data_IF_137101758396
#
_entry.id   IF_137101758396
#
_cell.length_a   1.000
_cell.length_b   1.000
_cell.length_c   1.000
_cell.angle_alpha   90.00
_cell.angle_beta   90.00
_cell.angle_gamma   90.00
#
_symmetry.space_group_name_H-M   'P 1'
#
loop_
_entity.id
_entity.type
_entity.pdbx_description
1 polymer ?
#
# COMPACT_ATOMS: atom_id res chain seq x y z
N UNK A 1 -5.45 14.61 10.72
CA UNK A 1 -5.70 13.15 11.22
C UNK A 1 -5.45 12.57 9.92
N UNK A 2 -4.79 11.41 9.95
CA UNK A 2 -4.63 10.79 8.88
C UNK A 2 -5.61 10.46 8.40
N UNK A 3 -5.98 11.03 6.78
CA UNK A 3 -7.45 10.68 6.52
C UNK A 3 -7.70 9.79 5.98
N UNK A 4 -6.62 8.40 5.42
CA UNK A 4 -6.71 6.91 5.45
C UNK A 4 -7.09 6.48 6.77
N UNK A 5 -6.58 7.09 8.07
CA UNK A 5 -7.33 6.44 9.18
C UNK A 5 -8.30 6.13 9.61
N UNK A 6 -8.59 7.84 9.82
CA UNK A 6 -9.99 7.89 10.21
C UNK A 6 -11.06 7.55 9.40
N UNK A 7 -10.74 7.61 7.20
CA UNK A 7 -11.99 7.11 6.77
C UNK A 7 -11.88 5.66 7.00
N UNK A 8 -11.44 4.92 7.37
CA UNK A 8 -10.85 3.90 7.72
C UNK A 8 -12.06 3.35 8.89
N UNK A 9 -11.65 3.91 10.02
CA UNK A 9 -12.02 4.04 11.65
C UNK A 9 -13.85 4.16 10.99
N UNK A 10 -13.71 5.75 10.15
CA UNK A 10 -15.45 5.95 9.96
C UNK A 10 -16.33 4.61 9.50
N UNK A 11 -15.43 4.21 8.49
CA UNK A 11 -16.03 3.30 7.61
C UNK A 11 -16.58 2.11 8.37
N UNK A 12 -15.80 1.53 9.27
CA UNK A 12 -15.65 0.74 10.35
C UNK A 12 -17.29 1.29 10.89
N UNK A 13 -16.86 2.09 12.05
CA UNK A 13 -17.64 2.43 12.75
C UNK A 13 -19.23 2.27 11.95
N UNK A 14 -19.33 3.26 10.55
CA UNK A 14 -20.99 2.80 9.95
C UNK A 14 -21.15 2.26 9.77
N UNK A 15 -20.14 0.81 9.58
CA UNK A 15 -20.47 -0.91 9.39
C UNK A 15 -20.80 -1.16 10.53
N UNK A 16 -20.60 -1.35 11.50
CA UNK A 16 -21.00 -1.43 13.18
C UNK A 16 -22.42 -1.00 13.25
N UNK A 17 -23.09 0.48 12.64
CA UNK A 17 -23.88 0.89 13.07
C UNK A 17 -24.82 0.01 11.91
N UNK A 18 -24.67 -0.18 10.96
CA UNK A 18 -25.59 -0.66 10.13
C UNK A 18 -25.99 -2.02 9.99
N UNK A 19 -24.78 -2.97 10.35
CA UNK A 19 -24.82 -4.56 10.15
C UNK A 19 -24.88 -5.02 11.50
N UNK A 20 -24.63 -3.83 12.64
CA UNK A 20 -24.98 -4.67 13.87
C UNK A 20 -23.49 -4.98 14.81
N UNK A 21 -23.12 -6.01 15.65
CA UNK A 21 -21.90 -6.19 15.98
C UNK A 21 -21.30 -7.11 14.93
N UNK A 22 -20.24 -6.06 14.57
CA UNK A 22 -19.07 -6.44 13.57
C UNK A 22 -18.06 -7.47 14.35
N UNK A 23 -17.45 -8.60 13.74
CA UNK A 23 -16.52 -9.57 14.78
C UNK A 23 -15.17 -8.76 14.40
N UNK A 24 -14.36 -8.87 15.71
CA UNK A 24 -13.04 -8.35 15.24
C UNK A 24 -12.43 -8.52 14.27
N UNK A 25 -12.10 -7.26 13.22
CA UNK A 25 -11.53 -7.40 12.13
C UNK A 25 -9.73 -7.50 12.25
N UNK A 26 -9.30 -8.51 11.70
CA UNK A 26 -7.88 -8.41 11.56
C UNK A 26 -7.89 -7.96 10.25
N UNK A 27 -8.32 -8.18 8.95
CA UNK A 27 -7.43 -7.90 7.95
C UNK A 27 -8.26 -6.86 6.97
N UNK A 28 -7.69 -6.12 6.44
CA UNK A 28 -8.48 -4.58 5.50
C UNK A 28 -7.32 -4.58 4.67
N UNK A 29 -8.60 -4.93 3.55
CA UNK A 29 -8.12 -4.65 1.84
C UNK A 29 -7.90 -3.07 1.23
N UNK A 30 -7.31 -2.80 0.95
CA UNK A 30 -7.00 -1.11 0.57
C UNK A 30 -6.85 -1.11 -1.21
N UNK A 31 -7.88 -0.89 -1.90
CA UNK A 31 -7.75 -0.41 -3.21
C UNK A 31 -8.14 1.31 -3.45
N UNK A 32 -7.48 1.62 -4.60
CA UNK A 32 -7.58 2.55 -5.45
C UNK A 32 -9.31 2.38 -6.09
N UNK A 33 -9.98 3.94 -6.38
CA UNK A 33 -10.60 3.93 -7.11
C UNK A 33 -11.03 3.19 -8.48
N UNK A 34 -10.15 2.97 -8.95
CA UNK A 34 -9.47 2.72 -10.38
C UNK A 34 -9.13 1.30 -10.14
N UNK A 35 -8.75 0.47 -9.24
CA UNK A 35 -8.21 -0.71 -8.95
C UNK A 35 -9.14 -1.86 -9.11
N UNK A 36 -9.12 -2.70 -9.58
CA UNK A 36 -10.02 -4.24 -9.98
C UNK A 36 -9.38 -5.32 -9.21
N UNK A 37 -10.11 -6.02 -8.13
CA UNK A 37 -9.56 -7.26 -7.54
C UNK A 37 -9.98 -8.25 -8.53
N UNK A 38 -9.26 -9.10 -9.06
CA UNK A 38 -9.27 -10.05 -9.50
C UNK A 38 -10.04 -11.32 -8.85
N UNK A 39 -10.35 -12.53 -9.43
CA UNK A 39 -10.79 -13.68 -8.61
C UNK A 39 -10.08 -13.91 -8.06
N UNK A 40 -10.31 -14.00 -6.86
CA UNK A 40 -9.45 -15.14 -5.32
C UNK A 40 -8.25 -13.76 -5.46
N UNK A 41 -8.34 -13.04 -5.66
CA UNK A 41 -6.95 -12.28 -5.50
C UNK A 41 -7.13 -12.04 -3.93
N UNK A 42 -8.31 -11.71 -3.57
CA UNK A 42 -8.20 -10.88 -1.76
C UNK A 42 -8.73 -12.23 -1.13
N UNK A 43 -8.58 -13.61 -1.50
CA UNK A 43 -8.58 -15.03 -0.65
C UNK A 43 -7.24 -15.14 -0.67
N UNK A 44 -6.97 -14.36 -1.59
CA UNK A 44 -4.95 -14.84 -1.64
C UNK A 44 -4.29 -14.04 -1.01
N UNK A 45 -4.55 -12.57 -1.28
CA UNK A 45 -4.29 -11.86 0.14
C UNK A 45 -3.97 -12.43 1.48
N UNK A 46 -5.16 -12.96 1.83
CA UNK A 46 -5.22 -13.28 3.11
C UNK A 46 -4.81 -14.26 3.54
N UNK A 47 -4.68 -15.19 2.60
CA UNK A 47 -3.49 -16.29 2.77
C UNK A 47 -2.50 -16.08 3.24
N UNK A 48 -1.44 -15.12 2.20
CA UNK A 48 0.02 -14.57 2.13
C UNK A 48 0.01 -13.90 3.88
N UNK A 49 -1.12 -12.85 4.10
CA UNK A 49 -1.18 -12.24 5.22
C UNK A 49 -0.90 -13.24 6.66
N UNK A 50 -2.12 -14.39 6.17
CA UNK A 50 -1.97 -15.37 7.89
C UNK A 50 -1.04 -16.59 7.78
N UNK A 51 -0.02 -16.37 6.68
CA UNK A 51 1.31 -17.53 6.69
C UNK A 51 1.69 -17.34 7.64
N UNK A 52 2.60 -18.38 8.33
CA UNK A 52 3.12 -18.29 9.58
C UNK A 52 4.57 -17.36 9.45
N UNK A 53 5.13 -17.43 8.27
CA UNK A 53 6.72 -16.68 8.02
C UNK A 53 6.14 -15.67 7.74
N UNK A 54 5.06 -14.83 7.39
CA UNK A 54 4.76 -13.38 7.16
C UNK A 54 3.78 -13.24 8.89
N UNK A 55 3.84 -13.74 9.82
CA UNK A 55 3.32 -12.99 10.82
C UNK A 55 4.32 -11.98 11.52
N UNK A 56 3.42 -10.91 11.52
CA UNK A 56 4.15 -9.93 11.63
C UNK A 56 4.75 -9.55 13.46
N UNK A 57 6.01 -9.33 13.60
CA UNK A 57 7.17 -9.16 14.77
C UNK A 57 7.35 -7.91 15.26
N UNK A 58 6.67 -7.25 16.24
CA UNK A 58 7.34 -5.51 16.76
C UNK A 58 8.27 -5.79 17.79
N UNK A 59 9.18 -4.50 17.46
CA UNK A 59 9.98 -4.09 18.04
C UNK A 59 9.44 -4.20 20.01
N UNK A 60 10.25 -4.05 20.74
CA UNK A 60 9.66 -4.03 22.30
C UNK A 60 8.65 -2.66 22.57
N UNK A 61 9.09 -1.65 21.69
CA UNK A 61 8.31 -0.25 21.98
C UNK A 61 6.84 -0.24 21.47
N UNK A 62 6.82 -1.77 20.54
CA UNK A 62 5.80 -1.76 19.52
C UNK A 62 5.37 -0.49 18.44
N UNK A 63 6.29 -0.02 18.50
CA UNK A 63 6.24 0.80 17.06
C UNK A 63 7.05 0.91 15.82
N UNK A 64 7.25 -0.45 15.51
CA UNK A 64 7.71 -0.63 14.36
C UNK A 64 7.70 -2.31 14.18
N UNK A 65 7.68 -3.03 12.95
CA UNK A 65 7.56 -3.94 12.62
C UNK A 65 9.52 -4.54 12.40
N UNK A 66 9.67 -5.87 13.15
CA UNK A 66 10.96 -5.98 13.12
C UNK A 66 11.41 -7.48 11.89
N UNK A 67 10.44 -7.95 12.21
CA UNK A 67 10.02 -9.41 11.59
C UNK A 67 9.08 -9.55 11.06
N UNK A 68 9.05 -10.75 9.63
CA UNK A 68 7.41 -10.86 9.17
C UNK A 68 6.89 -9.33 8.26
N UNK A 69 5.36 -9.10 8.12
CA UNK A 69 5.13 -8.55 7.55
C UNK A 69 3.63 -7.79 7.92
N UNK A 70 3.58 -6.06 8.60
CA UNK A 70 2.37 -5.44 9.07
C UNK A 70 1.41 -5.55 7.88
N UNK A 71 2.03 -5.65 6.37
CA UNK A 71 0.93 -5.13 5.19
C UNK A 71 1.97 -6.02 4.11
N UNK A 72 0.88 -6.11 3.55
CA UNK A 72 2.00 -7.19 2.09
C UNK A 72 0.62 -6.59 0.73
N UNK A 73 1.58 -5.84 -0.29
CA UNK A 73 0.99 -5.01 -1.55
C UNK A 73 1.39 -6.71 -2.67
N UNK A 74 0.31 -6.75 -3.28
CA UNK A 74 0.44 -7.55 -4.41
C UNK A 74 1.00 -7.06 -5.27
N UNK A 75 1.46 -7.87 -7.04
CA UNK A 75 1.86 -7.10 -7.75
C UNK A 75 0.79 -6.18 -8.39
N UNK A 76 0.82 -5.19 -9.28
CA UNK A 76 -0.04 -3.70 -9.88
C UNK A 76 0.07 -4.36 -11.66
N UNK A 77 -0.74 -4.94 -12.23
CA UNK A 77 -0.45 -4.95 -13.87
C UNK A 77 -1.79 -3.89 -14.10
N UNK A 78 -1.92 -3.52 -15.44
CA UNK A 78 -2.39 -2.72 -16.50
C UNK A 78 -3.39 -3.49 -17.32
N UNK A 79 -4.74 -3.07 -17.09
CA UNK A 79 -5.56 -4.07 -17.76
C UNK A 79 -5.37 -3.89 -19.43
N UNK A 80 -5.55 -5.15 -19.94
CA UNK A 80 -5.17 -4.78 -21.55
C UNK A 80 -6.29 -3.52 -22.30
N UNK A 81 -7.53 -3.31 -21.68
CA UNK A 81 -8.75 -2.57 -22.15
C UNK A 81 -8.08 -1.01 -21.66
N UNK A 82 -7.14 -0.73 -21.10
CA UNK A 82 -6.74 0.37 -20.57
C UNK A 82 -5.25 0.96 -21.76
N UNK A 83 -4.47 -0.58 -22.09
CA UNK A 83 -3.44 -0.49 -22.94
C UNK A 83 -3.81 0.31 -24.36
N UNK A 84 -5.01 -0.25 -24.17
CA UNK A 84 -5.62 0.17 -25.97
C UNK A 84 -6.70 1.02 -25.90
N UNK A 85 -6.52 2.02 -25.17
CA UNK A 85 -7.87 3.01 -24.85
C UNK A 85 -6.96 4.24 -25.99
N UNK A 86 -5.69 4.70 -25.86
CA UNK A 86 -4.90 5.58 -26.75
C UNK A 86 -3.62 5.38 -27.71
N UNK A 87 -2.90 6.18 -28.29
CA UNK A 87 -1.34 5.74 -28.95
C UNK A 87 -1.05 5.95 -27.36
N UNK A 88 -1.08 6.89 -26.59
CA UNK A 88 -0.04 6.97 -25.33
C UNK A 88 -0.28 5.98 -24.69
N UNK A 89 -1.21 4.83 -24.30
CA UNK A 89 -0.93 4.28 -23.15
C UNK A 89 -0.77 3.11 -23.97
N UNK A 90 -0.87 2.96 -25.43
CA UNK A 90 0.23 1.56 -26.09
C UNK A 90 1.49 1.94 -26.29
N UNK A 91 2.19 3.16 -26.32
CA UNK A 91 3.40 3.24 -26.38
C UNK A 91 4.29 3.13 -24.88
N UNK A 92 3.31 3.57 -23.47
CA UNK A 92 4.10 3.82 -22.36
C UNK A 92 3.46 2.62 -21.45
N UNK A 93 2.03 2.49 -21.98
CA UNK A 93 1.68 1.14 -20.67
C UNK A 93 2.25 -0.22 -20.63
N UNK A 94 3.00 -0.24 -22.01
CA UNK A 94 2.67 -1.66 -22.85
C UNK A 94 4.45 -2.22 -22.29
N UNK A 95 4.82 -1.41 -21.48
CA UNK A 95 6.71 -1.89 -21.89
C UNK A 95 7.44 -1.96 -20.45
N UNK A 96 6.19 -1.60 -19.71
CA UNK A 96 7.40 -1.50 -17.91
C UNK A 96 6.16 -1.62 -16.60
N UNK A 97 4.86 -1.34 -17.09
CA UNK A 97 3.78 -1.21 -16.23
C UNK A 97 4.31 0.04 -15.38
N UNK A 98 2.92 0.14 -14.62
CA UNK A 98 3.12 1.49 -13.28
C UNK A 98 4.33 1.89 -12.78
N UNK A 99 4.93 0.99 -12.08
CA UNK A 99 5.97 0.91 -11.18
C UNK A 99 7.05 -0.15 -11.38
N UNK A 100 8.15 -0.14 -11.71
CA UNK A 100 9.61 -1.13 -11.99
C UNK A 100 9.78 -1.92 -10.44
N UNK A 101 8.90 -1.04 -9.43
CA UNK A 101 8.66 -2.38 -8.41
C UNK A 101 8.05 -3.43 -8.01
N UNK A 102 6.41 -2.59 -8.62
CA UNK A 102 5.50 -3.94 -8.52
C UNK A 102 5.26 -4.80 -9.48
N UNK A 103 6.26 -4.76 -10.99
CA UNK A 103 6.52 -5.58 -12.05
C UNK A 103 7.19 -6.68 -12.18
N UNK A 104 8.29 -6.63 -11.34
CA UNK A 104 9.43 -7.99 -11.21
C UNK A 104 9.04 -9.11 -10.40
N UNK A 105 8.82 -10.71 -11.30
CA UNK A 105 8.91 -11.70 -10.39
C UNK A 105 9.59 -11.66 -8.92
N UNK A 106 10.98 -10.89 -8.95
CA UNK A 106 11.79 -10.97 -8.44
C UNK A 106 12.01 -9.46 -8.04
N UNK A 107 12.13 -8.94 -6.70
CA UNK A 107 12.27 -7.48 -6.17
C UNK A 107 13.83 -7.49 -5.63
N UNK A 108 15.22 -6.95 -6.13
CA UNK A 108 16.40 -6.78 -6.05
C UNK A 108 16.38 -6.40 -4.49
N UNK A 109 15.34 -5.22 -4.33
CA UNK A 109 15.27 -4.64 -2.65
C UNK A 109 14.74 -5.40 -1.95
N UNK A 110 13.55 -6.41 -2.19
CA UNK A 110 13.03 -7.35 -1.26
C UNK A 110 13.72 -8.23 -1.02
N UNK A 111 14.55 -8.97 -1.92
CA UNK A 111 15.43 -9.72 -1.97
C UNK A 111 16.79 -9.74 -0.96
N UNK A 112 16.98 -8.31 -0.88
CA UNK A 112 17.91 -8.18 -0.24
C UNK A 112 18.08 -7.97 1.36
N UNK A 113 16.92 -7.38 1.42
CA UNK A 113 16.41 -6.09 2.82
C UNK A 113 15.18 -6.83 3.00
N UNK A 114 14.63 -7.84 2.69
CA UNK A 114 13.41 -8.58 3.21
C UNK A 114 12.12 -7.53 3.44
N UNK A 115 11.91 -6.96 2.83
CA UNK A 115 11.25 -5.87 2.38
C UNK A 115 10.89 -5.12 0.83
N UNK A 116 9.27 -4.82 0.81
CA UNK A 116 9.04 -4.43 -0.24
C UNK A 116 8.89 -2.81 -0.27
N UNK A 117 8.17 -2.11 -1.36
CA UNK A 117 7.82 -0.68 -1.31
C UNK A 117 6.94 -0.52 -1.81
N UNK A 118 5.77 0.00 -0.72
CA UNK A 118 4.13 -0.10 -0.68
C UNK A 118 3.85 1.09 -1.35
N UNK A 119 3.08 0.96 -2.16
CA UNK A 119 2.14 2.10 -3.33
C UNK A 119 0.83 2.46 -2.92
N UNK A 120 0.53 1.98 -1.94
CA UNK A 120 -0.98 2.38 -1.59
C UNK A 120 -2.01 1.84 -1.61
N UNK A 121 -2.05 -0.03 -2.35
CA UNK A 121 -3.03 -1.04 -2.19
C UNK A 121 -2.05 -2.03 -2.11
N UNK A 122 -3.47 -2.74 -1.23
CA UNK A 122 -2.83 -3.90 -0.53
C UNK A 122 -3.29 -4.47 0.78
N UNK A 123 -2.91 -5.44 1.32
CA UNK A 123 -3.73 -5.99 3.13
C UNK A 123 -2.67 -5.64 3.99
N UNK A 124 -3.54 -5.60 5.20
CA UNK A 124 -2.89 -4.69 6.49
C UNK A 124 -3.60 -5.73 7.34
N UNK A 125 -2.89 -6.24 8.44
CA UNK A 125 -2.84 -6.93 9.60
C UNK A 125 -3.37 -5.15 10.81
N UNK A 126 -4.32 -5.30 10.65
CA UNK A 126 -5.45 -3.97 11.47
C UNK A 126 -4.74 -3.89 12.52
N UNK A 127 -4.52 -5.14 13.31
CA UNK A 127 -4.16 -4.49 14.97
C UNK A 127 -2.78 -3.90 14.91
N UNK A 128 -1.56 -4.59 14.36
CA UNK A 128 -0.49 -4.65 13.76
C UNK A 128 -0.39 -2.79 13.55
N UNK A 129 -0.92 -2.60 11.99
CA UNK A 129 -1.23 -0.89 11.77
C UNK A 129 -1.84 0.01 12.45
N UNK A 130 -2.83 -0.42 13.65
CA UNK A 130 -3.35 0.80 14.92
C UNK A 130 -2.39 0.64 16.07
N UNK A 131 -1.31 -0.49 15.86
CA UNK A 131 -0.76 -0.46 17.69
C UNK A 131 0.96 0.59 17.27
N UNK A 132 1.35 0.41 15.75
CA UNK A 132 1.89 0.81 15.19
C UNK A 132 2.02 2.59 14.77
N UNK A 133 1.26 2.72 13.76
CA UNK A 133 1.12 3.79 13.10
C UNK A 133 -0.17 4.61 13.72
N UNK A 134 -0.81 4.47 15.35
CA UNK A 134 -2.17 5.41 15.82
C UNK A 134 -0.97 6.81 15.97
N UNK A 135 -0.27 6.90 16.22
CA UNK A 135 0.21 8.78 16.35
C UNK A 135 2.03 9.14 15.73
N UNK A 136 2.23 8.09 14.78
CA UNK A 136 3.44 8.61 14.19
C UNK A 136 3.72 9.84 13.36
N UNK A 137 2.39 9.30 12.68
CA UNK A 137 2.37 10.77 10.98
C UNK A 137 1.72 11.47 11.99
N UNK A 138 2.34 12.76 12.26
CA UNK A 138 1.21 13.86 12.51
C UNK A 138 0.56 14.43 11.40
N UNK A 139 -0.60 14.96 11.67
CA UNK A 139 -1.72 15.62 11.03
C UNK A 139 -1.51 16.35 9.81
N UNK A 140 -1.68 16.55 8.69
CA UNK A 140 -1.53 17.15 7.66
C UNK A 140 -0.91 17.54 7.28
N UNK A 141 0.64 16.76 6.96
CA UNK A 141 2.16 16.92 7.17
C UNK A 141 2.55 16.28 5.52
N UNK A 142 2.02 15.03 5.54
CA UNK A 142 2.37 14.54 4.16
C UNK A 142 0.84 14.32 3.05
N UNK A 143 1.16 14.46 1.85
CA UNK A 143 0.32 14.28 0.90
C UNK A 143 -0.53 12.70 0.72
N UNK A 144 1.32 11.54 0.69
CA UNK A 144 1.01 10.63 0.69
C UNK A 144 1.72 9.84 1.76
N UNK A 145 1.10 8.48 2.38
CA UNK A 145 1.80 7.96 3.52
C UNK A 145 2.19 6.70 2.97
N UNK A 146 2.11 6.10 1.80
CA UNK A 146 2.00 4.92 1.74
C UNK A 146 3.57 4.47 2.06
N UNK A 147 4.45 5.20 1.36
CA UNK A 147 6.37 4.78 1.83
C UNK A 147 6.26 4.85 3.20
N UNK A 148 5.65 5.65 3.97
CA UNK A 148 5.98 5.41 5.69
C UNK A 148 5.30 4.44 6.14
N UNK A 149 3.80 3.96 5.95
CA UNK A 149 3.50 2.89 6.24
C UNK A 149 3.97 1.28 6.09
N UNK A 150 4.37 1.54 4.56
CA UNK A 150 5.64 0.21 4.34
C UNK A 150 6.48 0.12 4.91
N UNK A 151 7.27 1.18 5.89
CA UNK A 151 8.77 1.32 5.99
C UNK A 151 8.57 0.88 7.08
N UNK A 152 6.94 1.61 8.56
CA UNK A 152 7.15 1.17 9.91
C UNK A 152 6.17 -0.36 9.62
N UNK A 153 5.64 -1.09 9.14
CA UNK A 153 4.41 -2.33 8.72
C UNK A 153 5.91 -3.17 8.03
N UNK A 154 6.87 -3.02 7.57
CA UNK A 154 8.03 -4.14 6.68
C UNK A 154 6.73 -4.31 6.05
N UNK A 155 6.66 -3.74 4.80
CA UNK A 155 5.73 -3.89 3.53
C UNK A 155 6.72 -5.12 3.18
N UNK A 156 5.77 -6.42 2.54
CA UNK A 156 6.50 -7.53 1.90
C UNK A 156 5.72 -7.47 0.30
N UNK A 157 6.33 -7.90 -0.77
CA UNK A 157 5.68 -7.92 -2.22
C UNK A 157 5.17 -9.44 -2.38
N UNK A 158 3.90 -9.53 -2.69
CA UNK A 158 3.46 -10.97 -3.16
C UNK A 158 3.35 -10.90 -4.69
N UNK A 159 4.69 -10.87 -5.37
CA UNK A 159 4.51 -11.15 -6.81
C UNK A 159 3.53 -12.08 -7.63
N UNK A 160 2.99 -12.81 -7.11
CA UNK A 160 2.37 -14.14 -7.48
C UNK A 160 0.92 -13.48 -7.51
N UNK A 161 0.49 -12.52 -6.69
CA UNK A 161 -0.68 -12.00 -6.63
C UNK A 161 -0.87 -10.58 -7.16
N UNK A 162 -1.90 -10.80 -8.13
CA UNK A 162 -2.19 -9.35 -9.24
C UNK A 162 -3.30 -9.01 -8.98
N UNK A 163 -2.74 -7.22 -8.71
CA UNK A 163 -4.09 -6.50 -8.83
C UNK A 163 -4.28 -5.74 -9.98
N UNK A 164 -5.28 -5.24 -10.90
CA UNK A 164 -5.61 -4.14 -11.92
C UNK A 164 -5.48 -3.36 -11.85
N UNK A 165 -4.72 -2.51 -12.49
CA UNK A 165 -4.90 -0.84 -12.43
C UNK A 165 -5.20 -0.08 -12.96
N UNK A 166 -6.23 0.97 -13.23
CA UNK A 166 -6.08 1.81 -14.44
C UNK A 166 -5.09 2.51 -15.11
N UNK A 167 -4.95 2.97 -16.09
CA UNK A 167 -4.09 4.06 -16.54
C UNK A 167 -4.22 5.23 -16.80
N UNK A 168 -3.71 6.10 -16.77
CA UNK A 168 -3.93 7.78 -17.81
C UNK A 168 -4.45 7.57 -19.07
N UNK A 169 -5.16 7.59 -19.77
CA UNK A 169 -5.41 7.60 -21.00
C UNK A 169 -4.45 8.93 -21.97
N UNK A 170 -4.08 9.96 -21.65
CA UNK A 170 -2.95 10.81 -21.89
C UNK A 170 -2.05 11.41 -21.29
N UNK A 171 -0.71 11.89 -21.84
CA UNK A 171 0.45 12.79 -21.00
C UNK A 171 0.10 13.38 -20.03
N UNK A 172 -1.02 14.12 -20.02
CA UNK A 172 -1.35 15.23 -19.44
C UNK A 172 -1.79 14.81 -18.06
N UNK A 173 -2.51 13.77 -18.14
CA UNK A 173 -3.13 13.54 -16.98
C UNK A 173 -2.23 12.51 -16.72
N UNK A 174 -1.19 11.40 -17.14
CA UNK A 174 0.23 11.01 -16.49
C UNK A 174 1.17 11.76 -16.04
N UNK A 175 1.39 13.39 -16.72
CA UNK A 175 2.33 14.19 -15.98
C UNK A 175 1.79 14.63 -14.51
N UNK A 176 0.73 14.84 -14.50
CA UNK A 176 0.08 15.30 -12.97
C UNK A 176 0.00 14.53 -12.28
N UNK A 177 -0.46 13.39 -12.67
CA UNK A 177 0.05 12.27 -11.57
C UNK A 177 1.04 12.05 -11.13
N UNK A 178 1.83 11.92 -11.71
CA UNK A 178 3.49 11.50 -11.65
C UNK A 178 3.96 13.07 -11.09
N UNK A 179 3.74 14.32 -11.04
CA UNK A 179 3.48 15.29 -10.32
C UNK A 179 2.69 15.32 -8.81
N UNK A 180 1.96 14.70 -8.26
CA UNK A 180 1.26 14.63 -7.34
C UNK A 180 2.49 13.54 -6.45
N UNK A 181 2.76 12.31 -7.11
CA UNK A 181 3.57 11.33 -6.39
C UNK A 181 5.02 11.91 -5.98
N UNK A 182 5.68 12.63 -6.70
CA UNK A 182 7.02 13.15 -6.39
C UNK A 182 6.81 14.67 -5.77
N UNK A 183 5.73 15.16 -5.70
CA UNK A 183 5.63 15.94 -4.33
C UNK A 183 5.06 15.35 -3.13
N UNK A 184 4.89 14.51 -3.20
CA UNK A 184 4.44 13.45 -2.09
C UNK A 184 5.18 12.94 -1.39
N UNK A 185 6.41 12.40 -1.99
CA UNK A 185 7.80 11.62 -1.88
C UNK A 185 8.47 12.52 -0.98
N UNK A 186 8.82 14.07 -1.56
CA UNK A 186 9.28 15.10 -1.59
C UNK A 186 9.50 15.62 0.08
N UNK A 187 8.14 15.29 0.46
CA UNK A 187 7.29 15.69 1.86
C UNK A 187 7.71 15.13 2.79
N UNK A 188 8.24 13.47 2.64
CA UNK A 188 8.83 12.59 3.06
C UNK A 188 10.43 12.74 3.82
N UNK A 189 11.40 13.46 3.37
CA UNK A 189 12.74 14.14 3.52
C UNK A 189 12.89 14.25 5.16
N UNK A 190 11.78 15.30 5.41
CA UNK A 190 11.70 15.28 7.05
C UNK A 190 12.06 14.04 8.21
N UNK A 191 11.93 12.98 7.47
CA UNK A 191 11.79 11.91 8.31
C UNK A 191 12.76 11.32 8.08
N UNK A 192 14.09 12.17 7.35
CA UNK A 192 15.67 12.09 7.35
C UNK A 192 16.06 12.57 8.44
N UNK A 193 15.58 13.15 8.77
CA UNK A 193 16.10 13.92 10.13
C UNK A 193 15.85 13.37 11.68
N UNK A 194 17.22 12.30 11.98
CA UNK A 194 17.12 11.67 13.20
C UNK A 194 16.09 12.40 14.39
N UNK A 195 16.21 14.14 14.60
CA UNK A 195 15.34 15.03 15.28
C UNK A 195 14.03 14.62 15.97
N UNK A 196 13.14 13.86 14.31
CA UNK A 196 11.81 13.99 14.47
C UNK A 196 11.24 12.37 14.80
N UNK A 197 12.54 11.36 14.77
CA UNK A 197 12.21 9.84 14.79
C UNK A 197 12.44 9.61 16.26
N UNK A 198 12.95 10.73 17.11
CA UNK A 198 12.80 10.04 18.48
C UNK A 198 12.07 11.45 19.59
N UNK A 199 10.67 11.58 18.71
CA UNK A 199 9.61 12.40 20.04
C UNK A 199 8.63 11.49 19.89
#
# INVERSE_FOLDING_TARGET
>A
GNKSIDNLLEAIENSKEKFGQIPNIKYVITLDSDTELCLNTGLEMIGAMAHILNRPVLNHKQDLVIDGHGLIQPRVGISLEDIQKSYFTKLYAGSGGKDAYTNAISDIYQDNFEEGIFTGKGIYDLPVFSAVLANEIPENTVLSHDLLEGSYLRCGLASDIMLLDGYPSGYNSFKARLHRWIRGDWQLVQWLNSTIINK
#
